data_IF_526933935845
#
_entry.id   IF_526933935845
#
_cell.length_a   1.000
_cell.length_b   1.000
_cell.length_c   1.000
_cell.angle_alpha   90.00
_cell.angle_beta   90.00
_cell.angle_gamma   90.00
#
_symmetry.space_group_name_H-M   'P 1'
#
loop_
_entity.id
_entity.type
_entity.pdbx_description
1 polymer ?
#
# COMPACT_ATOMS: atom_id res chain seq x y z
N UNK A 1 26.98 4.70 -86.33
CA UNK A 1 27.18 5.58 -84.99
C UNK A 1 26.27 5.52 -84.34
N UNK A 2 25.61 4.78 -83.37
CA UNK A 2 24.81 4.73 -82.24
C UNK A 2 24.89 4.93 -80.82
N UNK A 3 25.02 6.59 -80.55
CA UNK A 3 25.58 6.81 -79.15
C UNK A 3 24.06 6.58 -78.14
N UNK A 4 24.17 5.23 -77.64
CA UNK A 4 23.02 5.34 -76.46
C UNK A 4 23.10 6.06 -74.96
N UNK A 5 22.53 7.44 -75.04
CA UNK A 5 22.78 7.66 -73.94
C UNK A 5 21.69 6.90 -72.12
N UNK A 6 22.85 6.72 -71.51
CA UNK A 6 22.01 5.68 -70.51
C UNK A 6 21.77 7.24 -69.14
N UNK A 7 20.76 7.38 -68.87
CA UNK A 7 19.98 8.13 -68.21
C UNK A 7 19.92 7.36 -66.38
N UNK A 8 21.06 8.00 -65.54
CA UNK A 8 20.27 7.06 -64.36
C UNK A 8 19.36 7.81 -63.31
N UNK A 9 18.41 7.53 -63.04
CA UNK A 9 17.74 7.97 -62.23
C UNK A 9 17.95 7.25 -60.70
N UNK A 10 18.44 8.79 -60.07
CA UNK A 10 18.50 8.66 -58.64
C UNK A 10 17.60 8.67 -57.59
N UNK A 11 17.06 7.68 -57.00
CA UNK A 11 15.82 7.56 -56.48
C UNK A 11 16.14 8.42 -54.91
N UNK A 12 16.03 9.37 -54.52
CA UNK A 12 16.24 9.82 -53.02
C UNK A 12 15.33 9.53 -52.27
N UNK A 13 14.93 8.46 -51.11
CA UNK A 13 14.42 8.22 -50.82
C UNK A 13 14.70 9.05 -49.70
N UNK A 14 13.53 10.35 -49.21
CA UNK A 14 12.94 10.78 -47.83
C UNK A 14 12.92 10.19 -46.52
N UNK A 15 13.54 9.59 -46.01
CA UNK A 15 13.23 9.12 -44.81
C UNK A 15 12.58 10.21 -43.73
N UNK A 16 11.14 10.05 -43.97
CA UNK A 16 10.59 10.63 -42.40
C UNK A 16 11.31 10.57 -41.15
N UNK A 17 11.94 11.00 -40.65
CA UNK A 17 12.37 10.80 -39.12
C UNK A 17 11.24 11.66 -38.87
N UNK A 18 9.71 10.70 -38.26
CA UNK A 18 9.25 11.22 -37.42
C UNK A 18 10.20 11.15 -35.79
N UNK A 19 10.00 12.40 -34.66
CA UNK A 19 10.79 12.45 -33.89
C UNK A 19 10.09 12.06 -32.89
N UNK A 20 10.35 11.04 -32.22
CA UNK A 20 10.30 9.87 -31.10
C UNK A 20 10.34 11.12 -30.00
N UNK A 21 9.27 11.57 -29.45
CA UNK A 21 8.68 12.05 -28.44
C UNK A 21 9.10 11.03 -27.48
N UNK A 22 9.95 11.40 -26.62
CA UNK A 22 10.10 10.25 -25.25
C UNK A 22 9.00 11.12 -24.41
N UNK A 23 8.18 9.81 -24.49
CA UNK A 23 7.09 10.01 -22.93
C UNK A 23 7.58 10.07 -21.79
N UNK A 24 7.76 11.07 -21.41
CA UNK A 24 8.58 11.59 -19.71
C UNK A 24 7.08 10.99 -19.01
N UNK A 25 7.85 9.35 -18.82
CA UNK A 25 6.94 8.76 -17.89
C UNK A 25 7.02 9.03 -16.63
N UNK A 26 7.57 10.30 -16.03
CA UNK A 26 7.80 11.22 -14.68
C UNK A 26 6.65 11.23 -14.44
N UNK A 27 6.03 10.34 -12.95
CA UNK A 27 4.75 10.73 -12.88
C UNK A 27 4.86 12.33 -11.91
N UNK A 28 3.80 12.95 -11.50
CA UNK A 28 3.87 14.54 -10.90
C UNK A 28 4.16 13.61 -9.11
N UNK A 29 4.94 14.74 -8.84
CA UNK A 29 4.78 14.62 -7.42
C UNK A 29 3.81 15.83 -6.78
N UNK A 30 3.15 15.22 -5.95
CA UNK A 30 2.49 15.93 -4.68
C UNK A 30 2.74 15.73 -3.40
N UNK A 31 2.60 16.94 -2.72
CA UNK A 31 3.69 17.07 -1.74
C UNK A 31 2.23 17.26 -0.33
N UNK A 32 2.41 17.38 0.59
CA UNK A 32 1.33 17.70 2.10
C UNK A 32 1.97 17.86 2.85
N UNK A 33 2.09 18.98 3.25
CA UNK A 33 2.57 19.73 4.43
C UNK A 33 1.51 20.32 5.26
N UNK A 34 1.10 19.70 6.57
CA UNK A 34 -0.03 19.76 7.19
C UNK A 34 0.54 21.28 8.14
N UNK A 35 1.83 22.16 8.15
CA UNK A 35 1.90 23.06 8.94
C UNK A 35 1.81 24.06 7.61
N UNK A 36 2.51 24.18 6.28
CA UNK A 36 2.91 25.27 5.13
C UNK A 36 1.71 25.20 4.50
N UNK A 37 0.95 24.01 4.07
CA UNK A 37 0.74 24.02 2.99
C UNK A 37 -1.11 24.59 3.39
N UNK A 38 -1.60 24.07 2.20
CA UNK A 38 -3.41 24.80 1.78
C UNK A 38 -3.38 24.12 0.98
N UNK A 39 -5.24 23.68 1.10
CA UNK A 39 -5.67 22.89 0.30
C UNK A 39 -6.40 23.45 -0.88
N UNK A 40 -6.04 24.52 -1.11
CA UNK A 40 -6.56 25.42 -2.38
C UNK A 40 -5.57 25.52 -3.36
N UNK A 41 -3.50 24.82 -2.59
CA UNK A 41 -2.53 25.04 -3.14
C UNK A 41 -2.86 23.62 -4.56
N UNK A 42 -2.24 23.64 -5.56
CA UNK A 42 -2.22 23.13 -6.25
C UNK A 42 -1.15 21.29 -6.06
N UNK A 43 -0.37 21.29 -4.84
CA UNK A 43 0.35 19.99 -4.73
C UNK A 43 1.63 20.24 -5.18
N UNK A 44 1.63 20.54 -6.02
CA UNK A 44 2.58 20.23 -7.66
C UNK A 44 4.43 20.92 -6.83
N UNK A 45 4.21 21.21 -6.06
CA UNK A 45 5.94 22.44 -5.09
C UNK A 45 5.54 22.41 -4.05
N UNK A 46 6.78 22.17 -3.32
CA UNK A 46 6.54 22.39 -1.92
C UNK A 46 6.19 23.96 -1.88
N UNK A 47 6.18 25.12 -1.96
CA UNK A 47 5.57 25.95 -1.80
C UNK A 47 4.37 26.01 -1.94
N UNK A 48 3.82 25.06 -2.37
CA UNK A 48 2.49 24.84 -3.27
C UNK A 48 2.01 23.79 -2.22
N UNK A 49 2.09 22.90 -1.54
CA UNK A 49 2.26 21.92 -0.45
C UNK A 49 0.25 21.82 -0.32
N UNK A 50 -0.14 20.92 -0.29
CA UNK A 50 -1.53 20.86 -0.03
C UNK A 50 -1.99 20.13 1.63
N UNK A 51 -2.37 20.82 2.40
CA UNK A 51 -2.30 20.72 4.12
C UNK A 51 -2.90 19.50 4.54
N UNK A 52 -4.23 19.10 3.77
CA UNK A 52 -4.92 17.93 4.70
C UNK A 52 -4.68 16.61 3.26
N UNK A 53 -5.30 15.42 3.96
CA UNK A 53 -5.55 14.01 2.46
C UNK A 53 -6.93 14.81 1.95
N UNK A 54 -7.42 15.71 2.09
CA UNK A 54 -8.48 15.71 1.28
C UNK A 54 -8.38 15.57 -0.07
N UNK A 55 -7.82 16.36 -0.56
CA UNK A 55 -7.19 16.46 -2.23
C UNK A 55 -6.36 15.45 -2.55
N UNK A 56 -5.86 14.63 -2.09
CA UNK A 56 -5.29 13.14 -2.29
C UNK A 56 -6.47 11.95 -1.85
N UNK A 57 -7.53 12.18 -1.18
CA UNK A 57 -8.78 11.12 -1.28
C UNK A 57 -9.33 11.34 -2.55
N UNK A 58 -9.96 12.67 -2.54
CA UNK A 58 -10.38 13.51 -3.62
C UNK A 58 -10.23 12.93 -4.93
N UNK A 59 -9.12 12.27 -5.18
CA UNK A 59 -8.57 12.07 -6.51
C UNK A 59 -7.98 10.95 -6.98
N UNK A 60 -7.73 10.67 -8.33
CA UNK A 60 -7.32 9.47 -8.92
C UNK A 60 -5.98 9.72 -9.24
N UNK A 61 -5.41 8.88 -8.91
CA UNK A 61 -3.81 9.08 -8.76
C UNK A 61 -3.72 8.27 -10.47
N UNK A 62 -2.24 8.43 -11.44
CA UNK A 62 -1.65 7.79 -12.67
C UNK A 62 -0.68 7.18 -12.31
N UNK A 63 -0.47 6.39 -13.50
CA UNK A 63 1.20 5.29 -13.21
C UNK A 63 2.46 6.68 -12.42
N UNK A 64 3.18 6.30 -12.04
CA UNK A 64 4.33 6.68 -11.79
C UNK A 64 3.99 8.39 -10.84
N UNK A 65 3.41 8.42 -10.45
CA UNK A 65 2.87 9.80 -9.75
C UNK A 65 3.16 9.46 -7.95
N UNK A 66 3.22 10.58 -7.43
CA UNK A 66 3.74 10.53 -6.30
C UNK A 66 3.18 11.36 -5.11
N UNK A 67 2.62 10.74 -3.48
CA UNK A 67 1.90 11.39 -2.94
C UNK A 67 3.19 11.38 -1.78
N UNK A 68 3.78 12.73 -1.24
CA UNK A 68 4.78 12.76 -0.43
C UNK A 68 4.48 13.81 0.54
N UNK A 69 4.62 12.87 1.86
CA UNK A 69 4.28 13.71 3.44
C UNK A 69 5.40 14.39 3.68
N UNK A 70 5.21 15.52 4.46
CA UNK A 70 6.40 16.10 5.28
C UNK A 70 6.95 15.33 6.34
N UNK A 71 8.29 15.50 6.57
CA UNK A 71 8.62 14.56 7.55
C UNK A 71 8.49 15.54 8.68
N UNK A 72 8.38 15.39 9.98
CA UNK A 72 8.01 15.99 10.91
C UNK A 72 6.54 16.13 11.03
N UNK A 73 5.80 15.93 10.58
CA UNK A 73 4.15 16.43 10.14
C UNK A 73 3.49 15.41 11.10
N UNK A 74 2.28 15.36 11.33
CA UNK A 74 1.18 14.51 11.74
C UNK A 74 0.24 14.71 11.13
N UNK A 75 -0.72 14.28 10.87
CA UNK A 75 -2.29 14.48 10.33
C UNK A 75 -2.96 13.35 10.85
N UNK A 76 -4.25 13.67 10.96
CA UNK A 76 -5.44 12.86 11.81
C UNK A 76 -6.22 12.33 10.76
N UNK A 77 -6.64 10.98 10.63
CA UNK A 77 -7.96 10.88 10.04
C UNK A 77 -6.98 9.41 9.03
N UNK A 78 -7.71 9.33 7.80
CA UNK A 78 -7.36 7.75 6.87
C UNK A 78 -6.65 8.41 5.42
N UNK A 79 -5.52 8.06 4.84
CA UNK A 79 -5.36 8.08 3.93
C UNK A 79 -5.80 7.38 2.80
N UNK A 80 -6.90 7.55 2.13
CA UNK A 80 -6.97 6.71 1.19
C UNK A 80 -7.13 6.66 -0.24
N UNK A 81 -6.06 6.95 -0.83
CA UNK A 81 -5.61 7.37 -2.25
C UNK A 81 -6.25 6.27 -3.19
N UNK A 82 -6.52 7.26 -4.67
CA UNK A 82 -7.22 6.07 -5.65
C UNK A 82 -6.30 5.95 -6.87
N UNK A 83 -6.26 4.90 -7.55
CA UNK A 83 -5.96 5.15 -8.94
C UNK A 83 -4.90 3.75 -9.45
N UNK A 84 -4.35 3.14 -10.02
CA UNK A 84 -3.82 2.14 -10.20
C UNK A 84 -2.41 2.57 -11.21
N UNK A 85 -1.11 2.16 -10.23
CA UNK A 85 0.20 2.19 -10.89
C UNK A 85 0.44 1.10 -12.28
N UNK A 86 1.58 0.89 -12.76
CA UNK A 86 1.94 0.08 -14.10
C UNK A 86 2.86 -0.67 -13.45
N UNK A 87 3.73 -1.76 -13.79
CA UNK A 87 4.73 -2.40 -13.28
C UNK A 87 6.10 -1.74 -13.11
N UNK A 88 6.23 -0.78 -14.26
CA UNK A 88 7.28 0.23 -14.69
C UNK A 88 6.79 1.46 -14.17
N UNK A 89 6.25 2.19 -13.48
CA UNK A 89 5.59 2.99 -13.35
C UNK A 89 4.65 3.13 -11.56
N UNK A 90 5.26 2.53 -10.63
CA UNK A 90 3.61 2.19 -9.32
C UNK A 90 3.52 3.90 -8.91
N UNK A 91 2.44 3.95 -8.10
CA UNK A 91 2.30 4.94 -7.41
C UNK A 91 2.75 4.93 -6.26
N UNK A 92 3.19 6.29 -5.57
CA UNK A 92 3.96 5.84 -4.54
C UNK A 92 3.27 6.87 -3.52
N UNK A 93 3.61 6.57 -2.04
CA UNK A 93 3.34 6.89 -0.65
C UNK A 93 4.54 6.82 -0.11
N UNK A 94 4.95 8.32 0.49
CA UNK A 94 6.41 8.35 1.24
C UNK A 94 6.46 9.41 1.76
N UNK A 95 7.38 9.63 2.30
CA UNK A 95 8.00 10.86 2.79
C UNK A 95 8.82 11.89 2.41
N UNK A 96 8.81 13.29 2.60
CA UNK A 96 10.24 13.99 1.73
C UNK A 96 10.46 14.82 3.12
N UNK A 97 12.09 15.71 2.78
CA UNK A 97 12.31 16.44 3.83
C UNK A 97 13.00 15.66 4.74
N UNK A 98 13.83 16.03 5.47
CA UNK A 98 14.63 15.49 7.21
C UNK A 98 14.01 15.83 8.15
N UNK A 99 13.95 14.97 8.90
CA UNK A 99 13.51 14.71 10.50
C UNK A 99 12.83 13.29 10.68
N UNK A 100 12.22 13.36 11.58
CA UNK A 100 10.99 11.86 11.94
C UNK A 100 10.28 11.64 10.59
N UNK A 101 9.82 10.59 10.47
CA UNK A 101 8.74 9.95 9.44
C UNK A 101 7.51 11.19 9.83
N UNK A 102 6.72 11.31 8.64
CA UNK A 102 5.33 11.62 8.85
C UNK A 102 4.15 10.64 9.41
N UNK A 103 3.71 11.09 10.22
CA UNK A 103 3.20 10.12 10.85
C UNK A 103 1.65 10.19 10.71
N UNK A 104 0.67 9.23 10.29
CA UNK A 104 -0.43 8.94 10.11
C UNK A 104 -1.11 8.50 10.93
N UNK A 105 -2.35 9.30 11.71
CA UNK A 105 -2.78 9.00 13.54
C UNK A 105 -4.30 8.66 13.28
N UNK A 106 -4.40 7.56 13.19
CA UNK A 106 -6.45 7.03 12.88
C UNK A 106 -7.22 7.54 13.58
N UNK A 107 -6.39 7.71 15.14
CA UNK A 107 -7.32 8.37 16.13
C UNK A 107 -8.27 7.36 16.74
N UNK A 108 -8.07 6.19 16.76
CA UNK A 108 -9.24 4.53 16.76
C UNK A 108 -10.08 4.75 16.19
N UNK A 109 -10.74 6.41 15.06
CA UNK A 109 -11.87 6.71 14.73
C UNK A 109 -12.15 5.94 13.31
N UNK A 110 -11.14 5.47 12.60
CA UNK A 110 -11.14 5.11 10.83
C UNK A 110 -10.93 3.94 11.08
N UNK A 111 -11.61 2.59 9.83
CA UNK A 111 -10.80 1.48 9.57
C UNK A 111 -9.64 1.31 9.30
N UNK A 112 -8.66 2.15 8.63
CA UNK A 112 -7.43 1.96 8.74
C UNK A 112 -6.91 3.44 8.60
N UNK A 113 -5.47 3.91 8.96
CA UNK A 113 -4.86 4.95 8.86
C UNK A 113 -4.36 5.13 7.52
N UNK A 114 -4.10 3.90 6.54
CA UNK A 114 -3.63 3.99 5.40
C UNK A 114 -4.86 2.99 4.25
N UNK A 115 -5.36 3.56 4.03
CA UNK A 115 -6.34 2.07 3.25
C UNK A 115 -6.66 2.42 1.72
N UNK A 116 -6.39 1.38 1.13
CA UNK A 116 -5.71 0.63 -0.01
C UNK A 116 -7.15 0.07 -0.55
N UNK A 117 -7.72 0.44 -1.68
CA UNK A 117 -9.19 -0.51 -2.07
C UNK A 117 -8.98 -1.30 -3.31
N UNK A 118 -9.20 -2.32 -4.48
CA UNK A 118 -9.28 -2.58 -5.37
C UNK A 118 -7.88 -2.34 -6.11
N UNK A 119 -6.95 -2.21 -5.83
CA UNK A 119 -5.77 -1.53 -6.52
C UNK A 119 -4.62 -2.20 -6.80
N UNK A 120 -3.51 -2.03 -7.66
CA UNK A 120 -2.30 -2.50 -8.07
C UNK A 120 -1.49 -1.39 -8.74
N UNK A 121 -0.30 -2.13 -8.18
CA UNK A 121 1.07 -1.31 -8.29
C UNK A 121 1.15 -0.02 -7.44
N UNK A 122 1.47 -0.50 -6.35
CA UNK A 122 1.50 0.62 -5.28
C UNK A 122 2.50 0.56 -4.50
N UNK A 123 3.56 1.82 -4.33
CA UNK A 123 4.27 1.38 -2.66
C UNK A 123 3.92 2.22 -1.85
N UNK A 124 3.85 1.83 -1.05
CA UNK A 124 3.43 2.69 0.42
C UNK A 124 4.99 2.44 1.54
N UNK A 125 5.54 3.56 1.86
CA UNK A 125 6.66 3.79 2.44
C UNK A 125 7.53 4.83 3.32
N UNK A 126 8.02 4.58 4.08
CA UNK A 126 8.97 5.49 5.27
C UNK A 126 7.60 6.21 5.71
N UNK A 127 6.51 5.86 6.29
CA UNK A 127 5.63 6.33 6.97
C UNK A 127 5.52 5.76 8.76
N UNK A 128 5.20 6.69 9.81
CA UNK A 128 5.07 6.36 10.80
C UNK A 128 3.16 6.19 11.02
N UNK A 129 2.83 5.23 11.21
CA UNK A 129 1.22 5.00 11.04
C UNK A 129 0.70 4.41 12.32
N UNK A 130 -0.40 5.13 13.27
CA UNK A 130 -1.00 4.45 14.17
C UNK A 130 -2.55 4.65 13.60
N UNK A 131 -3.02 3.53 14.88
CA UNK A 131 -5.08 3.82 14.85
C UNK A 131 -5.25 3.30 16.13
N UNK A 132 -4.73 4.10 17.33
CA UNK A 132 -5.16 3.90 18.80
C UNK A 132 -6.42 4.10 18.98
N UNK A 133 -7.03 3.57 19.52
CA UNK A 133 -8.62 3.57 20.92
C UNK A 133 -8.48 3.90 21.81
N UNK A 134 -8.90 4.29 22.30
CA UNK A 134 -9.22 4.58 24.25
C UNK A 134 -9.53 2.85 24.84
N UNK A 135 -10.58 2.28 23.87
CA UNK A 135 -11.08 1.03 24.39
C UNK A 135 -11.03 -0.19 23.07
N UNK A 136 -10.22 -1.19 23.09
CA UNK A 136 -10.22 -2.31 22.01
C UNK A 136 -12.10 -2.34 21.63
N UNK A 137 -13.03 -2.50 22.55
CA UNK A 137 -14.50 -2.44 21.79
C UNK A 137 -14.40 -4.08 21.16
N UNK A 138 -15.54 -3.37 19.94
CA UNK A 138 -16.06 -4.47 19.18
C UNK A 138 -15.15 -4.16 17.76
N UNK A 139 -14.65 -2.95 17.50
CA UNK A 139 -14.27 -2.49 16.33
C UNK A 139 -12.89 -3.36 15.62
N UNK A 140 -12.53 -3.80 14.78
CA UNK A 140 -12.20 -3.81 14.04
C UNK A 140 -11.06 -3.03 12.99
N UNK A 141 -9.61 -2.54 13.25
CA UNK A 141 -8.67 -1.37 12.93
C UNK A 141 -7.65 -2.04 12.38
N UNK A 142 -7.00 -1.18 11.14
CA UNK A 142 -5.92 -1.38 10.95
C UNK A 142 -4.81 0.09 10.71
N UNK A 143 -3.72 -0.44 10.90
CA UNK A 143 -2.38 0.48 10.59
C UNK A 143 -2.27 1.19 8.92
N UNK A 144 -1.97 0.11 8.20
CA UNK A 144 -1.88 0.04 6.51
C UNK A 144 -2.99 -1.20 6.53
N UNK A 145 -3.61 -1.31 5.58
CA UNK A 145 -4.86 -1.71 5.58
C UNK A 145 -4.94 -2.02 3.48
N UNK A 146 -4.69 -2.65 3.05
CA UNK A 146 -4.79 -3.08 1.33
C UNK A 146 -5.69 -4.23 1.17
N UNK A 147 -7.26 -3.72 0.37
CA UNK A 147 -7.91 -4.78 -0.03
C UNK A 147 -8.08 -5.00 -1.04
N UNK A 148 -9.04 -6.12 -1.86
CA UNK A 148 -9.47 -6.61 -2.58
C UNK A 148 -10.88 -7.47 -2.52
N UNK A 149 -11.55 -6.66 -2.68
CA UNK A 149 -13.15 -7.09 -2.73
C UNK A 149 -13.41 -6.34 -4.28
N UNK A 150 -13.68 -7.48 -5.02
CA UNK A 150 -14.37 -7.70 -6.09
C UNK A 150 -13.07 -7.23 -7.27
N UNK A 151 -11.99 -6.90 -7.03
CA UNK A 151 -11.23 -6.54 -8.02
C UNK A 151 -10.43 -7.38 -9.25
N UNK A 152 -11.09 -8.66 -8.88
CA UNK A 152 -9.96 -9.52 -9.87
C UNK A 152 -8.57 -9.62 -9.45
N UNK A 153 -7.96 -9.91 -10.22
CA UNK A 153 -6.27 -10.35 -9.80
C UNK A 153 -5.63 -9.01 -9.99
N UNK A 154 -5.30 -8.55 -8.60
CA UNK A 154 -4.55 -7.46 -8.06
C UNK A 154 -3.11 -8.06 -8.13
N UNK A 155 -1.88 -6.80 -8.30
CA UNK A 155 -0.67 -6.80 -8.21
C UNK A 155 -0.11 -6.02 -7.78
N UNK A 156 1.48 -6.40 -7.39
CA UNK A 156 2.46 -5.57 -7.03
C UNK A 156 2.56 -4.47 -6.09
N UNK A 157 1.86 -5.25 -4.98
CA UNK A 157 2.01 -4.09 -3.72
C UNK A 157 3.61 -4.12 -2.69
N UNK A 158 3.63 -2.69 -2.42
CA UNK A 158 5.12 -2.72 -1.69
C UNK A 158 4.87 -1.89 -0.91
N UNK A 159 5.23 -2.34 0.91
CA UNK A 159 5.02 -1.97 2.01
C UNK A 159 6.21 -1.70 2.19
N UNK A 160 7.18 -0.62 2.57
CA UNK A 160 8.15 -0.82 2.60
C UNK A 160 8.69 0.12 3.89
N UNK A 161 9.68 -0.25 4.84
CA UNK A 161 10.48 0.71 5.99
C UNK A 161 9.17 1.49 6.10
N UNK A 162 8.37 1.29 6.87
CA UNK A 162 7.44 1.58 7.45
C UNK A 162 7.67 1.48 9.18
N UNK A 163 7.04 2.23 9.90
CA UNK A 163 6.89 1.82 11.09
C UNK A 163 5.05 1.92 11.78
N UNK A 164 4.51 0.89 12.23
CA UNK A 164 3.40 0.58 12.41
C UNK A 164 3.30 -0.07 14.04
N UNK A 165 2.56 1.33 14.74
CA UNK A 165 2.37 0.97 15.76
C UNK A 165 1.26 1.73 16.69
N UNK A 166 0.97 1.13 17.97
CA UNK A 166 -0.51 1.49 18.74
C UNK A 166 -1.79 1.27 17.72
N UNK A 167 -1.94 -0.01 17.74
CA UNK A 167 -3.26 0.29 16.44
C UNK A 167 -3.94 -1.11 17.44
N UNK A 168 -5.15 -0.49 17.85
CA UNK A 168 -6.29 -0.77 18.64
C UNK A 168 -7.22 -2.29 17.68
N UNK A 169 -7.17 -3.11 17.48
CA UNK A 169 -8.43 -4.02 17.29
C UNK A 169 -8.63 -4.85 18.00
N UNK A 170 -10.37 -5.06 17.56
CA UNK A 170 -11.03 -6.82 18.33
C UNK A 170 -10.45 -7.92 17.41
N UNK A 171 -10.67 -8.74 18.91
CA UNK A 171 -10.95 -10.22 18.83
C UNK A 171 -12.40 -10.33 18.30
N UNK A 172 -12.97 -10.13 18.14
CA UNK A 172 -14.30 -10.68 18.55
C UNK A 172 -14.74 -10.60 16.54
N UNK A 173 -15.37 -12.16 16.44
CA UNK A 173 -15.57 -12.34 15.09
C UNK A 173 -17.15 -11.09 14.38
N UNK A 174 -16.40 -10.59 13.49
CA UNK A 174 -17.95 -9.53 12.92
C UNK A 174 -18.16 -10.51 11.48
N UNK A 175 -19.55 -10.86 11.47
CA UNK A 175 -20.44 -11.21 10.48
C UNK A 175 -19.65 -11.25 9.08
N UNK A 176 -19.12 -11.19 8.86
CA UNK A 176 -18.13 -10.68 7.42
C UNK A 176 -16.84 -10.32 6.79
N UNK A 177 -16.13 -10.40 8.68
CA UNK A 177 -14.57 -10.40 8.99
C UNK A 177 -14.16 -11.39 9.60
N UNK A 178 -13.08 -11.89 9.43
CA UNK A 178 -12.34 -12.55 10.05
C UNK A 178 -11.34 -11.80 11.00
N UNK A 179 -10.94 -11.70 12.30
CA UNK A 179 -10.36 -10.51 13.19
C UNK A 179 -8.95 -11.03 12.63
N UNK A 180 -8.29 -12.09 12.02
CA UNK A 180 -7.02 -12.12 11.96
C UNK A 180 -6.74 -10.77 10.36
N UNK A 181 -7.44 -10.40 9.53
CA UNK A 181 -7.74 -9.48 8.76
C UNK A 181 -7.32 -7.98 9.08
N UNK A 182 -7.17 -7.80 10.39
CA UNK A 182 -6.98 -6.74 11.16
C UNK A 182 -5.71 -6.42 11.61
N UNK A 183 -5.22 -5.60 11.81
CA UNK A 183 -3.80 -5.14 12.93
C UNK A 183 -2.62 -4.07 12.62
N UNK A 184 -1.60 -4.76 12.39
CA UNK A 184 -0.99 -3.50 11.85
C UNK A 184 -0.72 -2.88 10.31
N UNK A 185 -0.38 -4.19 9.77
CA UNK A 185 -0.49 -4.09 8.23
C UNK A 185 -0.89 -5.56 8.07
N UNK A 186 -2.11 -5.44 6.93
CA UNK A 186 -2.65 -6.30 6.37
C UNK A 186 -3.06 -6.33 4.74
N UNK A 187 -3.29 -7.10 4.02
CA UNK A 187 -3.19 -7.52 2.64
C UNK A 187 -4.25 -8.19 2.88
N UNK A 188 -5.60 -7.78 2.13
CA UNK A 188 -6.48 -8.78 2.15
C UNK A 188 -6.93 -9.05 0.94
N UNK A 189 -7.86 -10.32 0.85
CA UNK A 189 -8.52 -10.61 0.11
C UNK A 189 -10.36 -10.58 0.59
N UNK A 190 -11.28 -9.81 0.19
CA UNK A 190 -12.66 -10.16 0.75
C UNK A 190 -13.88 -10.52 -0.21
N UNK A 191 -13.17 -10.36 -1.47
CA UNK A 191 -14.28 -10.85 -2.96
C UNK A 191 -15.12 -12.41 -2.65
N UNK A 192 -16.03 -12.24 -3.11
CA UNK A 192 -16.99 -13.46 -3.11
C UNK A 192 -17.06 -14.74 -3.80
N UNK A 193 -16.42 -14.32 -4.79
CA UNK A 193 -16.14 -15.00 -6.06
C UNK A 193 -15.31 -16.05 -6.53
N UNK A 194 -14.37 -15.61 -5.15
CA UNK A 194 -12.83 -17.36 -5.47
C UNK A 194 -12.14 -16.40 -6.83
N UNK A 195 -12.35 -15.66 -7.33
CA UNK A 195 -11.38 -14.84 -8.51
C UNK A 195 -10.12 -13.98 -8.26
N UNK A 196 -10.83 -13.25 -6.83
CA UNK A 196 -10.28 -11.87 -6.47
C UNK A 196 -8.77 -12.53 -5.91
N UNK A 197 -7.59 -12.30 -6.08
CA UNK A 197 -6.54 -12.67 -5.44
C UNK A 197 -5.50 -11.39 -5.65
N UNK A 198 -4.44 -11.31 -4.80
CA UNK A 198 -2.89 -10.74 -5.25
C UNK A 198 -1.87 -11.30 -5.63
N UNK A 199 -1.16 -10.62 -6.53
CA UNK A 199 0.16 -11.32 -7.00
C UNK A 199 1.49 -10.19 -6.85
N UNK A 200 2.31 -11.01 -6.68
CA UNK A 200 3.61 -9.91 -6.36
C UNK A 200 3.37 -8.83 -4.89
N UNK A 201 2.59 -9.59 -3.49
CA UNK A 201 3.60 -8.54 -2.20
C UNK A 201 4.36 -9.07 -1.76
N UNK A 202 5.06 -7.48 -1.65
CA UNK A 202 6.19 -7.18 -0.74
C UNK A 202 6.26 -6.43 0.23
N UNK A 203 6.45 -7.35 1.34
CA UNK A 203 6.29 -6.48 2.97
C UNK A 203 7.53 -6.44 3.08
N UNK A 204 8.45 -5.49 3.24
CA UNK A 204 10.03 -5.86 3.69
C UNK A 204 10.82 -4.31 4.61
N UNK A 205 10.92 -4.77 6.11
CA UNK A 205 11.79 -3.86 6.90
C UNK A 205 10.90 -2.92 7.86
N UNK A 206 9.78 -3.69 7.33
CA UNK A 206 8.65 -2.30 8.31
C UNK A 206 8.86 -2.67 10.10
N UNK A 207 8.90 -2.27 10.98
CA UNK A 207 8.66 -2.14 12.19
C UNK A 207 6.94 -2.06 12.78
N UNK A 208 6.58 -3.21 13.22
CA UNK A 208 5.68 -3.54 13.59
C UNK A 208 5.44 -3.62 14.83
N UNK A 209 4.77 -2.77 16.02
CA UNK A 209 4.43 -2.97 17.69
C UNK A 209 3.20 -2.44 18.42
N UNK A 210 3.06 -2.96 19.44
CA UNK A 210 1.93 -2.60 20.48
C UNK A 210 0.31 -2.64 19.54
N UNK A 211 0.36 -3.64 18.88
CA UNK A 211 -0.95 -4.16 17.60
C UNK A 211 -1.84 -4.82 18.53
N UNK A 212 -3.63 -4.57 18.59
CA UNK A 212 -3.53 -5.31 19.20
C UNK A 212 -4.70 -6.51 18.38
N UNK A 213 -4.10 -6.89 17.35
CA UNK A 213 -4.33 -7.94 17.01
C UNK A 213 -3.49 -8.86 16.19
N UNK A 214 -3.30 -9.05 14.37
CA UNK A 214 -2.22 -9.52 14.07
C UNK A 214 -1.08 -8.37 13.83
N UNK A 215 -0.08 -8.57 13.22
CA UNK A 215 1.24 -7.79 13.12
C UNK A 215 1.28 -7.45 11.92
N UNK A 216 1.43 -8.69 11.22
CA UNK A 216 1.37 -8.12 9.64
C UNK A 216 0.98 -9.47 8.88
N UNK A 217 0.12 -9.61 7.97
CA UNK A 217 -1.09 -10.53 7.40
C UNK A 217 -0.92 -10.43 6.28
N UNK A 218 -1.05 -11.44 5.79
CA UNK A 218 -1.71 -11.40 3.81
C UNK A 218 -2.96 -12.58 4.02
N UNK A 219 -3.67 -12.50 3.93
CA UNK A 219 -5.04 -13.03 4.07
C UNK A 219 -5.96 -12.93 2.58
N UNK A 220 -6.06 -14.27 2.27
CA UNK A 220 -7.21 -14.70 1.15
C UNK A 220 -8.37 -15.59 1.68
N UNK A 221 -9.05 -14.74 2.02
CA UNK A 221 -10.53 -15.62 3.01
C UNK A 221 -10.88 -16.86 2.47
N UNK A 222 -11.28 -16.74 0.85
CA UNK A 222 -12.53 -17.20 -0.18
C UNK A 222 -11.61 -18.48 -1.18
N UNK A 223 -9.90 -18.39 -1.13
CA UNK A 223 -9.48 -19.26 -2.27
C UNK A 223 -10.43 -20.90 -1.81
N UNK A 224 -10.83 -21.20 -3.03
CA UNK A 224 -11.50 -22.72 -2.97
C UNK A 224 -10.36 -23.54 -3.82
N UNK A 225 -9.20 -22.88 -4.48
CA UNK A 225 -8.34 -23.60 -4.99
C UNK A 225 -6.82 -23.06 -5.31
N UNK A 226 -6.37 -23.89 -5.26
CA UNK A 226 -4.73 -23.13 -5.45
C UNK A 226 -4.59 -22.02 -6.30
N UNK A 227 -5.11 -22.47 -7.62
CA UNK A 227 -4.97 -21.49 -8.56
C UNK A 227 -6.02 -19.95 -8.49
N UNK A 228 -6.45 -20.40 -7.07
CA UNK A 228 -7.13 -18.98 -6.91
C UNK A 228 -6.66 -18.62 -5.73
N UNK A 229 -5.71 -18.83 -5.04
CA UNK A 229 -4.48 -18.20 -4.00
C UNK A 229 -3.94 -17.29 -4.52
N UNK A 230 -3.32 -16.13 -3.11
CA UNK A 230 -2.26 -15.21 -3.44
C UNK A 230 -1.00 -15.88 -4.18
N UNK A 231 -0.31 -15.21 -4.54
CA UNK A 231 1.18 -15.85 -4.85
C UNK A 231 2.39 -14.62 -5.04
N UNK A 232 3.57 -15.32 -5.21
CA UNK A 232 4.74 -14.25 -5.16
C UNK A 232 4.76 -13.09 -3.90
N UNK A 233 3.98 -13.50 -2.53
CA UNK A 233 4.06 -12.62 -1.78
C UNK A 233 5.15 -13.18 -0.58
N UNK A 234 6.14 -12.18 -0.44
CA UNK A 234 6.50 -12.09 0.15
C UNK A 234 7.21 -11.23 1.15
N UNK A 235 7.28 -11.61 3.05
CA UNK A 235 7.73 -11.22 3.69
C UNK A 235 8.40 -11.22 4.49
N UNK A 236 9.94 -10.18 4.34
CA UNK A 236 11.22 -10.36 4.94
C UNK A 236 11.55 -8.93 5.45
N UNK A 237 12.43 -9.12 6.54
CA UNK A 237 13.50 -8.53 7.29
C UNK A 237 12.33 -7.19 8.04
N UNK A 238 11.19 -8.12 8.40
CA UNK A 238 10.53 -7.05 9.42
C UNK A 238 10.83 -7.30 10.47
N UNK A 239 10.70 -5.92 11.65
CA UNK A 239 10.52 -6.59 12.97
C UNK A 239 8.93 -6.31 13.57
N UNK A 240 8.41 -7.23 14.36
CA UNK A 240 7.26 -7.48 14.74
C UNK A 240 7.13 -8.01 16.82
N UNK A 241 7.22 -6.95 16.96
CA UNK A 241 7.22 -6.89 18.52
C UNK A 241 5.39 -6.71 19.29
N UNK A 242 5.28 -7.59 20.66
CA UNK A 242 4.08 -7.12 21.58
C UNK A 242 2.69 -6.99 20.66
N UNK A 243 2.77 -7.95 19.93
CA UNK A 243 1.09 -8.18 19.19
C UNK A 243 0.56 -9.18 19.95
N UNK A 244 -1.08 -8.58 20.28
CA UNK A 244 -1.56 -9.41 20.60
C UNK A 244 -2.12 -11.03 20.60
N UNK A 245 -1.99 -11.17 19.48
CA UNK A 245 -2.55 -12.46 18.21
C UNK A 245 -1.28 -13.10 17.95
N UNK A 246 -0.83 -13.57 16.09
CA UNK A 246 -0.09 -13.31 15.24
C UNK A 246 0.73 -12.57 15.39
N UNK A 247 2.08 -12.68 15.47
CA UNK A 247 2.83 -11.86 14.88
C UNK A 247 2.94 -11.45 12.98
N UNK A 248 3.24 -12.45 12.69
CA UNK A 248 3.20 -12.86 10.68
C UNK A 248 2.06 -13.98 10.67
N UNK A 249 1.35 -14.00 9.92
CA UNK A 249 0.30 -14.76 9.15
C UNK A 249 0.37 -15.02 7.92
N UNK A 250 -0.10 -15.94 6.95
CA UNK A 250 -0.72 -15.70 5.95
C UNK A 250 -1.32 -16.73 5.89
N UNK A 251 -2.53 -16.91 4.70
CA UNK A 251 -3.52 -17.50 4.85
C UNK A 251 -3.86 -17.33 3.09
N UNK A 252 -4.43 -18.22 2.53
CA UNK A 252 -4.78 -18.44 1.10
C UNK A 252 -3.75 -17.82 0.38
N UNK A 253 -2.21 -18.21 0.77
CA UNK A 253 -1.03 -18.12 -0.02
C UNK A 253 -0.61 -19.60 -0.86
N UNK A 254 -0.25 -19.39 -2.08
CA UNK A 254 0.49 -20.73 -2.67
C UNK A 254 1.99 -19.87 -2.74
N UNK A 255 3.25 -20.37 -2.08
CA UNK A 255 4.43 -20.44 -2.28
C UNK A 255 4.89 -19.28 -1.52
N UNK A 256 4.11 -18.55 -0.20
CA UNK A 256 4.68 -17.43 0.13
C UNK A 256 5.93 -17.56 1.15
N UNK A 257 6.37 -16.63 0.60
CA UNK A 257 8.42 -17.15 1.21
C UNK A 257 8.11 -15.70 2.70
N UNK A 258 8.43 -16.04 3.63
CA UNK A 258 8.61 -15.34 5.01
C UNK A 258 10.10 -16.13 5.78
N UNK A 259 11.02 -14.39 5.49
CA UNK A 259 12.44 -14.87 6.23
C UNK A 259 12.72 -13.49 6.85
N UNK A 260 13.72 -13.81 7.24
CA UNK A 260 14.63 -12.96 7.87
C UNK A 260 13.79 -12.17 8.65
N UNK A 261 12.60 -12.17 9.81
CA UNK A 261 11.69 -11.31 9.88
C UNK A 261 12.15 -11.71 11.79
N UNK A 262 11.89 -10.39 12.46
CA UNK A 262 12.33 -10.94 13.73
C UNK A 262 10.86 -10.59 14.36
N UNK A 263 10.53 -12.26 15.77
CA UNK A 263 8.79 -11.68 16.30
C UNK A 263 9.30 -11.84 17.57
N UNK A 264 8.93 -10.63 18.14
CA UNK A 264 8.87 -11.08 19.74
C UNK A 264 7.77 -10.79 20.48
N UNK A 265 7.81 -11.02 21.87
CA UNK A 265 5.79 -11.15 22.48
C UNK A 265 5.43 -10.80 21.82
N UNK A 266 4.78 -12.11 21.05
CA UNK A 266 3.32 -12.64 20.20
C UNK A 266 2.47 -12.88 20.98
N UNK A 267 1.02 -13.06 21.00
CA UNK A 267 0.35 -13.90 21.60
C UNK A 267 -0.01 -14.20 22.77
N UNK A 268 0.68 -12.73 23.33
CA UNK A 268 -0.05 -12.56 24.64
C UNK A 268 -1.06 -11.98 25.15
N UNK A 269 -2.45 -11.73 24.26
CA UNK A 269 -3.13 -11.43 24.65
C UNK A 269 -4.29 -12.63 25.42
N UNK A 270 -4.57 -12.38 26.39
CA UNK A 270 -5.44 -13.11 27.23
C UNK A 270 -6.53 -12.43 27.92
N UNK A 271 -7.92 -12.98 26.95
CA UNK A 271 -9.20 -12.53 27.59
C UNK A 271 -9.55 -13.08 28.88
N UNK A 272 -10.00 -12.21 29.62
CA UNK A 272 -10.31 -13.25 30.88
C UNK A 272 -11.68 -13.88 30.65
N UNK A 273 -11.45 -14.83 30.32
CA UNK A 273 -13.34 -15.85 30.28
C UNK A 273 -12.81 -16.35 28.95
N UNK A 274 -12.21 -16.88 28.30
CA UNK A 274 -12.11 -18.40 27.72
C UNK A 274 -12.14 -18.07 26.04
N UNK A 275 -11.19 -17.71 25.63
CA UNK A 275 -10.99 -18.18 24.29
C UNK A 275 -9.27 -18.57 24.08
N UNK A 276 -9.24 -20.50 24.44
CA UNK A 276 -7.93 -20.90 24.18
C UNK A 276 -8.59 -21.22 22.60
N UNK A 277 -7.45 -19.77 21.73
CA UNK A 277 -6.83 -20.27 20.44
C UNK A 277 -6.05 -21.54 19.88
#
# INVERSE_FOLDING_TARGET
>A
MNIAIRIWIVILSFACITPVYANDQSGKIYYIDNLGGSDSNTGLSLGEAWKSFKNVNDREFKPGEQILLKSGCTWTGSLSPRGNGTDDSPIIIGAYGEGTRPVIHGNGQVKAAVDLRNQSNWVIRQLEVTNQAPERGYVHRGGILVENDNGGVLSNISILDNYVHHVTSSFRYAYNFHPHQFGGIAVNVNGLTGTDKYRNVLIEGNRVENVGRTGIVVWDHIFAKYDEACTGVRIRKNSVKDIDSDGILTYGCDGALIEHNVADGCGSYREDGGFNG
#
